data_IF_261797865769
#
_entry.id   IF_261797865769
#
_cell.length_a   1.000
_cell.length_b   1.000
_cell.length_c   1.000
_cell.angle_alpha   90.00
_cell.angle_beta   90.00
_cell.angle_gamma   90.00
#
_symmetry.space_group_name_H-M   'P 1'
#
loop_
_entity.id
_entity.type
_entity.pdbx_description
1 polymer ?
#
# COMPACT_ATOMS: atom_id res chain seq x y z
N UNK A 1 12.84 24.74 1.14
CA UNK A 1 11.15 25.46 1.61
C UNK A 1 11.20 24.73 3.38
N UNK A 2 10.35 25.58 4.04
CA UNK A 2 10.24 25.43 5.33
C UNK A 2 9.62 24.02 5.48
N UNK A 3 10.03 23.49 6.42
CA UNK A 3 9.01 22.04 6.87
C UNK A 3 7.80 22.10 7.15
N UNK A 4 8.02 23.05 7.99
CA UNK A 4 6.28 23.51 8.20
C UNK A 4 5.39 23.63 6.89
N UNK A 5 5.82 24.25 5.97
CA UNK A 5 4.54 24.51 4.40
C UNK A 5 4.68 22.95 3.89
N UNK A 6 5.61 21.91 3.98
CA UNK A 6 5.45 20.89 3.47
C UNK A 6 4.37 20.13 4.67
N UNK A 7 3.98 20.35 5.78
CA UNK A 7 3.46 19.48 6.47
C UNK A 7 1.60 20.04 6.42
N UNK A 8 1.89 21.48 5.74
CA UNK A 8 0.55 21.53 5.81
C UNK A 8 -0.10 21.58 4.42
N UNK A 9 0.66 21.75 3.36
CA UNK A 9 0.63 21.05 2.04
C UNK A 9 0.04 19.82 2.35
N UNK A 10 0.62 18.64 2.76
CA UNK A 10 0.28 17.48 3.14
C UNK A 10 -1.06 17.22 3.84
N UNK A 11 -1.11 17.96 4.52
CA UNK A 11 -2.40 17.74 5.44
C UNK A 11 -3.65 18.19 4.77
N UNK A 12 -3.34 19.61 4.20
CA UNK A 12 -4.37 19.68 3.23
C UNK A 12 -4.72 18.82 2.10
N UNK A 13 -4.18 18.74 1.56
CA UNK A 13 -4.03 17.40 0.64
C UNK A 13 -4.26 16.42 1.03
N UNK A 14 -4.07 15.90 1.93
CA UNK A 14 -4.94 14.12 2.74
C UNK A 14 -6.40 14.68 2.80
N UNK A 15 -7.00 15.85 3.49
CA UNK A 15 -8.23 16.12 3.71
C UNK A 15 -8.98 15.88 2.63
N UNK A 16 -8.17 16.91 1.73
CA UNK A 16 -9.08 17.16 0.54
C UNK A 16 -9.43 15.49 -0.31
N UNK A 17 -8.19 14.91 -0.14
CA UNK A 17 -8.55 13.72 -0.67
C UNK A 17 -9.45 12.65 -0.01
N UNK A 18 -9.64 12.82 1.18
CA UNK A 18 -10.75 11.96 1.86
C UNK A 18 -12.23 12.66 1.14
N UNK A 19 -12.19 13.63 1.22
CA UNK A 19 -14.03 14.87 0.78
C UNK A 19 -14.08 13.80 -0.54
N UNK A 20 -12.67 14.44 -1.22
CA UNK A 20 -13.18 13.68 -3.01
C UNK A 20 -12.89 12.06 -2.57
N UNK A 21 -12.76 11.37 -2.44
CA UNK A 21 -13.31 9.55 -1.91
C UNK A 21 -14.47 9.42 -1.77
N UNK A 22 -15.05 10.14 -0.63
CA UNK A 22 -16.35 9.88 -0.47
C UNK A 22 -17.55 10.50 -1.98
N UNK A 23 -16.98 11.77 -2.22
CA UNK A 23 -17.55 12.43 -3.32
C UNK A 23 -17.79 11.55 -4.58
N UNK A 24 -16.83 10.82 -4.61
CA UNK A 24 -16.40 10.31 -6.17
C UNK A 24 -17.41 8.62 -6.17
N UNK A 25 -16.98 8.29 -5.10
CA UNK A 25 -17.15 6.64 -4.69
C UNK A 25 -18.23 6.38 -3.55
N UNK A 26 -19.23 7.44 -3.49
CA UNK A 26 -20.08 7.60 -2.41
C UNK A 26 -19.44 6.90 -0.80
N UNK A 27 -20.07 6.63 -0.08
CA UNK A 27 -20.06 6.38 1.64
C UNK A 27 -18.86 5.15 1.46
N UNK A 28 -19.05 4.41 1.12
CA UNK A 28 -19.03 3.04 0.96
C UNK A 28 -17.79 2.81 0.46
N UNK A 29 -17.68 3.39 -1.09
CA UNK A 29 -16.56 2.91 -1.86
C UNK A 29 -14.94 4.38 -1.22
N UNK A 30 -15.87 5.22 -1.18
CA UNK A 30 -14.98 6.20 -0.62
C UNK A 30 -13.85 6.28 1.06
N UNK A 31 -14.45 5.91 2.05
CA UNK A 31 -14.01 5.05 3.23
C UNK A 31 -12.53 3.92 2.87
N UNK A 32 -12.85 3.29 2.13
CA UNK A 32 -12.04 1.95 1.50
C UNK A 32 -10.80 3.34 1.18
N UNK A 33 -10.85 4.01 0.41
CA UNK A 33 -9.90 4.58 0.07
C UNK A 33 -8.76 5.46 0.98
N UNK A 34 -10.47 6.21 2.17
CA UNK A 34 -9.78 7.12 3.17
C UNK A 34 -9.12 5.91 3.84
N UNK A 35 -9.39 4.75 4.36
CA UNK A 35 -8.54 4.02 5.04
C UNK A 35 -7.01 3.60 4.38
N UNK A 36 -6.82 3.24 2.95
CA UNK A 36 -5.68 3.56 2.63
C UNK A 36 -4.87 5.03 2.68
N UNK A 37 -5.32 5.46 2.60
CA UNK A 37 -4.71 7.01 2.46
C UNK A 37 -4.22 7.66 3.99
N UNK A 38 -4.78 7.00 5.00
CA UNK A 38 -4.90 6.83 6.48
C UNK A 38 -3.17 5.59 7.04
N UNK A 39 -3.85 4.83 6.09
CA UNK A 39 -2.64 3.77 6.22
C UNK A 39 -1.03 4.28 5.75
N UNK A 40 -1.41 4.73 4.29
CA UNK A 40 -0.30 5.74 3.48
C UNK A 40 0.28 6.78 4.93
N UNK A 41 -0.44 7.60 5.14
CA UNK A 41 -0.42 8.38 5.99
C UNK A 41 0.66 7.98 7.48
N UNK A 42 0.54 6.73 8.30
CA UNK A 42 0.80 6.09 9.05
C UNK A 42 1.73 5.47 9.10
N UNK A 43 2.15 5.15 7.80
CA UNK A 43 3.53 4.31 7.18
C UNK A 43 4.56 5.56 7.53
N UNK A 44 4.33 6.56 6.44
CA UNK A 44 5.16 8.10 6.88
C UNK A 44 5.42 8.82 8.21
N UNK A 45 4.24 9.05 8.64
CA UNK A 45 4.61 9.11 10.08
C UNK A 45 5.30 8.56 11.04
N UNK A 46 4.88 7.64 11.04
CA UNK A 46 5.25 6.28 12.35
C UNK A 46 5.49 5.03 12.33
N UNK A 47 5.26 4.36 10.79
CA UNK A 47 5.60 2.63 10.91
C UNK A 47 6.37 2.58 9.59
N UNK A 48 7.34 3.45 9.05
CA UNK A 48 8.05 3.37 8.39
C UNK A 48 9.50 2.61 8.03
N UNK A 49 9.89 2.95 9.78
CA UNK A 49 11.22 2.61 10.51
C UNK A 49 11.22 1.51 11.32
N UNK A 50 9.60 0.94 11.30
CA UNK A 50 9.38 -0.10 12.48
C UNK A 50 9.31 -1.37 11.67
N UNK A 51 9.66 -2.66 12.91
CA UNK A 51 8.55 -4.21 11.56
C UNK A 51 7.53 -4.44 10.91
N UNK A 52 6.57 -3.24 11.37
CA UNK A 52 5.38 -2.90 11.04
C UNK A 52 4.83 -2.36 9.76
N UNK A 53 6.09 -1.93 9.54
CA UNK A 53 6.25 -0.98 7.66
C UNK A 53 5.68 -1.83 6.63
N UNK A 54 5.45 -3.16 6.36
CA UNK A 54 4.76 -3.75 5.47
C UNK A 54 3.38 -3.75 5.67
N UNK A 55 2.71 -3.60 6.97
CA UNK A 55 0.94 -3.56 7.25
C UNK A 55 0.90 -2.37 6.16
N UNK A 56 0.62 -1.35 6.67
CA UNK A 56 -0.08 -0.11 6.01
C UNK A 56 0.16 -0.43 4.35
N UNK A 57 1.24 -0.82 3.75
CA UNK A 57 1.28 -1.56 2.30
C UNK A 57 0.27 -2.33 2.31
N UNK A 58 0.09 -3.55 2.47
CA UNK A 58 -1.01 -4.76 2.83
C UNK A 58 -1.99 -4.40 2.41
N UNK A 59 -2.25 -3.51 3.46
CA UNK A 59 -3.67 -2.90 3.70
C UNK A 59 -4.51 -1.57 2.76
N UNK A 60 -3.30 -0.77 2.92
CA UNK A 60 -3.91 -0.07 1.44
C UNK A 60 -3.94 -0.22 0.09
N UNK A 61 -3.05 -1.27 -0.20
CA UNK A 61 -3.14 -1.74 -1.59
C UNK A 61 -4.17 -2.51 -1.37
N UNK A 62 -4.74 -3.82 -0.44
CA UNK A 62 -5.56 -4.19 -0.39
C UNK A 62 -7.64 -3.53 -0.46
N UNK A 63 -7.51 -2.18 0.20
CA UNK A 63 -8.20 -1.75 0.12
C UNK A 63 -8.51 -0.84 -1.74
N UNK A 64 -7.40 -1.10 -2.73
CA UNK A 64 -8.06 -0.47 -3.53
C UNK A 64 -9.34 -1.06 -4.76
N UNK A 65 -9.19 -2.93 -4.56
CA UNK A 65 -10.38 -3.34 -5.10
C UNK A 65 -11.66 -3.11 -4.23
N UNK A 66 -11.82 -3.07 -3.07
CA UNK A 66 -13.31 -2.82 -2.90
C UNK A 66 -13.76 -1.14 -3.16
N UNK A 67 -12.64 -0.14 -3.03
CA UNK A 67 -13.02 1.28 -3.49
C UNK A 67 -13.20 1.02 -4.82
N UNK A 68 -12.74 0.91 -5.51
CA UNK A 68 -12.77 0.50 -6.97
C UNK A 68 -14.64 0.09 -7.14
N UNK A 69 -15.32 -1.30 -6.54
CA UNK A 69 -15.87 -2.11 -7.07
C UNK A 69 -17.36 -1.77 -6.20
N UNK A 70 -16.91 -1.16 -5.07
CA UNK A 70 -18.04 -0.24 -4.59
C UNK A 70 -18.20 1.44 -5.32
N UNK A 71 -17.46 2.18 -5.48
CA UNK A 71 -17.62 2.76 -6.36
C UNK A 71 -18.41 3.03 -7.61
N UNK A 72 -18.00 2.19 -8.53
CA UNK A 72 -18.31 1.62 -9.89
C UNK A 72 -19.83 1.33 -10.04
N UNK A 73 -19.96 0.41 -9.17
CA UNK A 73 -21.23 -0.70 -9.24
C UNK A 73 -21.73 -1.02 -7.66
N UNK A 74 -21.30 -0.39 -6.97
CA UNK A 74 -21.85 -0.67 -5.37
C UNK A 74 -21.87 -1.67 -4.93
N UNK A 75 -21.26 -3.28 -5.73
CA UNK A 75 -20.63 -4.47 -4.80
C UNK A 75 -19.69 -4.81 -4.52
N UNK A 76 -19.16 -5.45 -3.41
CA UNK A 76 -17.77 -6.25 -2.75
C UNK A 76 -17.23 -6.67 -4.06
N UNK A 77 -15.91 -6.63 -3.83
CA UNK A 77 -15.26 -8.02 -4.94
C UNK A 77 -15.02 -9.15 -4.11
N UNK A 78 -14.65 -10.19 -5.11
CA UNK A 78 -14.15 -10.94 -4.33
C UNK A 78 -13.32 -11.25 -3.59
N UNK A 79 -13.06 -11.98 -2.54
CA UNK A 79 -12.13 -12.00 -1.66
C UNK A 79 -10.90 -12.09 -2.36
N UNK A 80 -10.64 -13.06 -3.35
CA UNK A 80 -9.41 -13.38 -3.87
C UNK A 80 -8.80 -11.70 -3.95
N UNK A 81 -9.50 -11.17 -5.00
CA UNK A 81 -8.90 -9.77 -5.52
C UNK A 81 -8.30 -8.79 -4.54
N UNK A 82 -8.86 -8.29 -3.00
CA UNK A 82 -8.62 -7.55 -2.31
C UNK A 82 -6.84 -8.25 -1.71
N UNK A 83 -7.09 -9.61 -1.74
CA UNK A 83 -6.08 -10.27 -1.23
C UNK A 83 -4.86 -10.10 -1.78
N UNK A 84 -5.11 -10.91 -3.50
CA UNK A 84 -3.62 -10.73 -4.02
C UNK A 84 -2.98 -8.95 -4.49
N UNK A 85 -4.26 -7.87 -4.12
CA UNK A 85 -3.13 -6.53 -4.45
C UNK A 85 -2.82 -6.45 -2.77
N UNK A 86 -2.87 -6.87 -2.03
CA UNK A 86 -2.35 -7.03 -0.36
C UNK A 86 -0.80 -7.68 -0.72
N UNK A 87 -0.87 -8.88 -1.21
CA UNK A 87 0.44 -9.59 -1.88
C UNK A 87 1.36 -8.80 -2.65
N UNK A 88 0.84 -8.14 -3.62
CA UNK A 88 1.70 -7.01 -4.25
C UNK A 88 1.83 -5.70 -3.15
N UNK A 89 1.29 -5.38 -2.79
CA UNK A 89 1.65 -3.87 -1.79
C UNK A 89 2.47 -4.30 -1.03
N UNK A 90 2.55 -5.33 -0.45
CA UNK A 90 4.21 -6.35 0.13
C UNK A 90 5.22 -6.45 -0.70
N UNK A 91 5.09 -6.79 -1.77
CA UNK A 91 5.90 -6.56 -2.90
C UNK A 91 6.52 -4.84 -2.96
N UNK A 92 5.38 -4.44 -3.14
CA UNK A 92 6.06 -2.97 -3.50
C UNK A 92 6.58 -1.93 -2.54
N UNK A 93 6.65 -2.54 -0.94
CA UNK A 93 6.93 -2.11 0.05
C UNK A 93 8.52 -3.04 0.04
N UNK A 94 8.91 -3.70 -0.10
CA UNK A 94 9.72 -4.58 0.05
C UNK A 94 10.32 -3.65 -1.41
N UNK A 95 10.33 -3.54 -2.92
CA UNK A 95 11.11 -2.94 -3.58
C UNK A 95 11.26 -1.44 -3.61
N UNK A 96 10.39 -0.99 -2.96
CA UNK A 96 10.46 0.88 -2.03
C UNK A 96 11.37 0.87 -1.24
N UNK A 97 12.15 -0.08 -0.27
CA UNK A 97 12.62 -0.19 0.81
C UNK A 97 13.83 -0.69 0.07
N UNK A 98 14.09 -1.16 -0.81
CA UNK A 98 15.31 -2.03 -1.23
C UNK A 98 16.52 -1.19 -1.48
N UNK A 99 16.34 -0.21 -2.54
CA UNK A 99 17.84 0.54 -2.31
C UNK A 99 18.10 1.66 -1.36
N UNK A 100 17.39 1.85 -0.07
CA UNK A 100 17.74 2.28 1.12
C UNK A 100 18.23 1.63 1.93
N UNK A 101 18.81 0.28 2.33
CA UNK A 101 18.68 -0.70 3.19
C UNK A 101 20.28 -0.20 3.74
N UNK A 102 21.10 0.05 3.37
CA UNK A 102 22.34 0.36 3.46
C UNK A 102 22.54 1.39 3.90
N UNK A 103 21.77 2.85 3.86
CA UNK A 103 21.54 4.28 3.97
C UNK A 103 21.33 4.11 5.58
N UNK A 104 19.33 3.31 5.47
CA UNK A 104 19.09 3.15 7.03
C UNK A 104 19.43 2.64 7.71
N UNK A 105 20.54 1.57 7.72
CA UNK A 105 21.01 0.40 8.71
C UNK A 105 22.18 1.71 9.14
N UNK A 106 22.93 2.64 8.59
CA UNK A 106 23.95 3.38 8.76
C UNK A 106 23.16 4.37 9.42
N UNK A 107 21.95 4.91 9.43
CA UNK A 107 21.28 5.79 10.12
C UNK A 107 20.60 5.18 11.25
N UNK A 108 21.06 3.91 11.49
CA UNK A 108 20.20 3.07 13.02
C UNK A 108 18.97 3.03 12.67
N UNK A 109 18.15 2.83 11.92
CA UNK A 109 16.97 2.25 11.11
C UNK A 109 16.63 1.01 11.98
N UNK A 110 15.58 -0.05 12.37
CA UNK A 110 15.45 -0.97 12.46
C UNK A 110 14.67 -1.85 11.96
N UNK A 111 14.15 -1.65 10.32
CA UNK A 111 13.10 -1.70 9.91
C UNK A 111 12.64 -3.31 9.86
N UNK A 112 11.89 -3.67 9.19
CA UNK A 112 11.59 -5.33 8.84
C UNK A 112 12.46 -5.50 7.36
N UNK A 113 12.56 -4.36 6.23
CA UNK A 113 13.21 -5.27 5.29
C UNK A 113 14.86 -4.89 5.31
N UNK A 114 14.78 -4.01 6.36
CA UNK A 114 16.66 -4.10 7.12
C UNK A 114 17.17 -5.86 7.86
N UNK A 115 16.31 -6.04 8.38
CA UNK A 115 16.48 -7.44 9.32
C UNK A 115 16.49 -8.53 7.88
N UNK A 116 15.77 -8.74 6.80
CA UNK A 116 15.58 -9.52 6.14
C UNK A 116 17.27 -9.42 5.49
N UNK A 117 17.57 -8.46 5.09
CA UNK A 117 18.97 -7.66 3.99
C UNK A 117 18.50 -8.00 2.93
N UNK A 118 19.39 -7.44 1.99
CA UNK A 118 19.19 -7.37 0.82
C UNK A 118 18.98 -8.04 -0.12
N UNK A 119 19.94 -9.69 -0.02
CA UNK A 119 19.36 -10.66 -0.77
C UNK A 119 18.20 -11.24 -0.21
N UNK A 120 17.29 -11.14 1.07
CA UNK A 120 16.10 -12.10 1.06
C UNK A 120 15.42 -11.33 1.35
N UNK A 121 15.06 -10.09 1.47
CA UNK A 121 14.20 -8.91 1.02
C UNK A 121 13.77 -9.02 -0.83
N UNK A 122 15.32 -9.03 -1.66
CA UNK A 122 14.90 -9.29 -2.90
C UNK A 122 14.20 -10.55 -3.33
N UNK A 123 14.67 -11.79 -3.10
CA UNK A 123 13.92 -12.65 -3.05
C UNK A 123 12.66 -13.09 -3.06
N UNK A 124 12.10 -12.51 -1.61
CA UNK A 124 10.94 -12.33 -1.03
C UNK A 124 9.82 -11.21 -2.10
N UNK A 125 10.62 -10.37 -2.02
CA UNK A 125 9.39 -9.17 -3.67
C UNK A 125 9.40 -10.01 -4.86
N UNK A 126 10.15 -10.87 -5.18
CA UNK A 126 10.36 -11.25 -6.45
C UNK A 126 9.19 -12.28 -6.50
N UNK A 127 9.07 -12.90 -5.35
CA UNK A 127 8.34 -14.13 -4.88
C UNK A 127 6.45 -13.33 -4.73
N UNK A 128 6.63 -12.56 -4.32
CA UNK A 128 5.61 -11.93 -3.94
C UNK A 128 4.86 -11.51 -5.09
N UNK A 129 5.67 -10.77 -5.94
CA UNK A 129 4.94 -10.16 -7.34
C UNK A 129 5.38 -11.41 -8.21
N UNK A 130 5.52 -12.40 -8.52
CA UNK A 130 5.13 -13.46 -9.63
C UNK A 130 4.10 -13.97 -8.86
N UNK A 131 3.80 -14.44 -7.86
CA UNK A 131 2.59 -14.74 -6.74
C UNK A 131 1.35 -13.89 -7.16
N UNK A 132 1.28 -13.13 -6.88
CA UNK A 132 0.26 -11.65 -6.87
C UNK A 132 -0.32 -11.44 -8.70
N UNK A 133 1.18 -12.16 -9.27
CA UNK A 133 0.72 -11.34 -11.10
C UNK A 133 -0.11 -12.75 -11.76
N UNK A 134 0.60 -14.17 -10.99
CA UNK A 134 -0.29 -15.31 -11.62
C UNK A 134 -1.35 -14.93 -11.28
N UNK A 135 -1.79 -14.73 -10.12
CA UNK A 135 -3.37 -14.82 -9.75
C UNK A 135 -4.41 -14.63 -11.06
N UNK A 136 -3.37 -12.92 -10.90
CA UNK A 136 -4.39 -11.85 -11.75
C UNK A 136 -4.64 -12.68 -13.26
N UNK A 137 -3.29 -13.31 -13.64
CA UNK A 137 -3.35 -13.78 -15.02
C UNK A 137 -4.15 -15.08 -15.18
N UNK A 138 -4.13 -16.09 -14.09
CA UNK A 138 -4.88 -17.09 -14.48
C UNK A 138 -6.38 -16.74 -14.09
N UNK A 139 -6.82 -16.00 -13.59
CA UNK A 139 -8.42 -15.76 -13.30
C UNK A 139 -8.72 -14.91 -14.70
N UNK A 140 -8.01 -13.99 -15.24
CA UNK A 140 -8.09 -13.16 -16.35
C UNK A 140 -8.37 -14.18 -17.58
N UNK A 141 -7.15 -14.99 -17.73
CA UNK A 141 -7.49 -16.40 -18.62
C UNK A 141 -8.82 -17.72 -18.58
N UNK A 142 -9.48 -17.24 -17.17
CA UNK A 142 -10.63 -18.34 -17.39
C UNK A 142 -12.03 -17.32 -17.72
N UNK A 143 -11.66 -16.00 -17.94
CA UNK A 143 -12.83 -14.64 -17.87
C UNK A 143 -12.68 -14.37 -19.72
N UNK A 144 -11.76 -15.31 -20.06
CA UNK A 144 -11.61 -14.66 -21.34
C UNK A 144 -12.07 -15.79 -22.34
#
# INVERSE_FOLDING_TARGET
MPARRLWIAASIALVLSFILSWWVAGFIGGSWHVFALAMAWLYNTALSRTWWSWLPYALAFGAVPPFLTYGLNGQAPELWLPLTFAIIGVSAHLANSLPDIDTDRGAGVRGFVISLGVVKATRLCWVLLVCGTSILALVSAQSS
#
